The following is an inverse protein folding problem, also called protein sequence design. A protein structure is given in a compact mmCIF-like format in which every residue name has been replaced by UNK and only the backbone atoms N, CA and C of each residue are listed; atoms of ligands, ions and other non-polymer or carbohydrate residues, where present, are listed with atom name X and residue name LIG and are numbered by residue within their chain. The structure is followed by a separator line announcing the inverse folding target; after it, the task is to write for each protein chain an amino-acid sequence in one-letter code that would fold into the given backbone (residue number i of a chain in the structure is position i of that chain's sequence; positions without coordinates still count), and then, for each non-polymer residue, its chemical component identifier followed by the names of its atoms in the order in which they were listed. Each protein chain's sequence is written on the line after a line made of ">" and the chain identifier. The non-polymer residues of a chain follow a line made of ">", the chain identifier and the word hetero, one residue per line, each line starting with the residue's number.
data_IF_578749006457
#
_entry.id   IF_578749006457
#
_cell.length_a   1.000
_cell.length_b   1.000
_cell.length_c   1.000
_cell.angle_alpha   90.00
_cell.angle_beta   90.00
_cell.angle_gamma   90.00
#
_symmetry.space_group_name_H-M   'P 1'
#
loop_
_entity.id
_entity.type
_entity.pdbx_description
1 polymer ?
#
# COMPACT_ATOMS: atom_id res chain seq x y z
N UNK A 1 7.62 -23.15 19.25
CA UNK A 1 9.29 -22.72 18.36
C UNK A 1 8.92 -21.58 17.13
N UNK A 2 8.24 -21.89 16.31
CA UNK A 2 7.91 -21.58 14.95
C UNK A 2 6.86 -20.52 14.84
N UNK A 3 6.06 -20.33 16.36
CA UNK A 3 4.98 -19.35 16.89
C UNK A 3 6.13 -18.34 17.52
N UNK A 4 7.00 -18.46 18.35
CA UNK A 4 8.04 -17.46 18.47
C UNK A 4 8.93 -16.62 17.72
N UNK A 5 9.25 -17.22 16.88
CA UNK A 5 10.09 -16.89 15.91
C UNK A 5 9.32 -15.75 15.08
N UNK A 6 8.21 -16.09 14.49
CA UNK A 6 7.31 -15.49 13.73
C UNK A 6 6.85 -14.68 14.53
N UNK A 7 6.31 -14.49 15.85
CA UNK A 7 5.85 -13.20 17.07
C UNK A 7 7.32 -12.07 17.50
N UNK A 8 8.60 -12.85 17.05
CA UNK A 8 9.80 -11.61 17.39
C UNK A 8 9.59 -11.20 16.22
N UNK A 9 9.93 -12.19 14.86
CA UNK A 9 9.89 -11.19 13.53
C UNK A 9 8.90 -10.03 13.04
N UNK A 10 7.49 -10.42 13.55
CA UNK A 10 6.36 -9.38 13.63
C UNK A 10 6.74 -8.48 14.29
N UNK A 11 7.38 -8.62 15.61
CA UNK A 11 7.79 -7.33 16.74
C UNK A 11 8.78 -6.88 16.15
N UNK A 12 9.74 -7.13 15.74
CA UNK A 12 10.93 -6.54 15.12
C UNK A 12 10.37 -5.45 14.10
N UNK A 13 9.98 -6.03 13.15
CA UNK A 13 8.96 -5.44 12.24
C UNK A 13 8.35 -4.05 12.94
N UNK A 14 7.69 -3.88 13.87
CA UNK A 14 6.60 -3.21 14.39
C UNK A 14 7.60 -2.19 15.20
N UNK A 15 8.68 -2.66 15.36
CA UNK A 15 10.04 -1.53 16.29
C UNK A 15 9.76 -0.86 14.62
N UNK A 16 11.13 -1.47 14.04
CA UNK A 16 11.38 -0.66 12.64
C UNK A 16 10.31 -0.02 11.96
N UNK A 17 8.92 -0.13 11.99
CA UNK A 17 7.97 0.76 11.34
C UNK A 17 7.97 1.75 12.59
N UNK A 18 8.02 1.87 14.00
CA UNK A 18 8.08 2.70 14.67
C UNK A 18 9.20 3.93 14.56
N UNK A 19 10.25 3.09 14.29
CA UNK A 19 11.44 4.01 14.25
C UNK A 19 11.90 4.28 13.21
N UNK A 20 11.61 3.70 12.00
CA UNK A 20 11.35 4.79 10.57
C UNK A 20 10.41 6.16 10.39
N UNK A 21 9.35 6.26 11.76
CA UNK A 21 9.01 7.17 11.66
C UNK A 21 8.86 8.17 12.13
N UNK A 22 9.97 8.55 13.28
CA UNK A 22 10.57 9.02 13.89
C UNK A 22 11.68 10.18 14.16
N UNK A 23 12.94 9.62 13.47
CA UNK A 23 14.24 10.54 13.22
C UNK A 23 14.93 9.89 11.84
N UNK A 24 15.60 10.72 11.95
CA UNK A 24 16.91 10.77 10.65
C UNK A 24 17.58 9.38 11.32
N UNK A 25 17.65 9.11 12.35
CA UNK A 25 18.19 7.80 13.20
C UNK A 25 17.73 6.70 12.76
N UNK A 26 16.44 6.58 12.58
CA UNK A 26 15.78 5.36 12.31
C UNK A 26 15.86 5.13 11.07
N UNK A 27 15.89 5.90 10.11
CA UNK A 27 15.72 5.85 8.70
C UNK A 27 17.31 5.33 8.68
N UNK A 28 18.36 5.84 8.58
CA UNK A 28 19.89 5.74 8.93
C UNK A 28 20.45 4.07 9.35
N UNK A 29 19.11 4.17 10.53
CA UNK A 29 19.72 2.22 11.27
C UNK A 29 19.18 1.30 10.44
N UNK A 30 18.17 1.54 9.14
CA UNK A 30 17.47 0.90 8.27
C UNK A 30 18.70 0.44 7.21
N UNK A 31 18.85 1.65 6.73
CA UNK A 31 19.92 2.28 5.71
C UNK A 31 21.40 1.15 5.72
N UNK A 32 21.67 1.90 7.26
CA UNK A 32 23.22 1.14 7.73
C UNK A 32 22.99 -0.91 7.15
N UNK A 33 21.76 -1.33 8.00
CA UNK A 33 21.69 -2.38 7.92
C UNK A 33 21.64 -3.31 6.35
N UNK A 34 20.98 -2.47 5.38
CA UNK A 34 21.17 -2.78 4.00
C UNK A 34 21.82 -2.25 3.24
N UNK A 35 23.31 -1.92 4.00
CA UNK A 35 24.98 -0.95 3.24
C UNK A 35 24.52 -0.24 2.38
N UNK A 36 23.67 0.84 2.75
CA UNK A 36 23.37 2.18 2.14
C UNK A 36 24.03 2.95 2.73
N UNK A 37 24.25 4.23 2.13
CA UNK A 37 24.50 5.33 2.51
C UNK A 37 24.24 6.14 3.56
N UNK A 38 24.03 6.72 4.74
CA UNK A 38 22.99 7.40 5.47
C UNK A 38 22.39 8.75 4.56
N UNK A 39 21.24 9.11 4.81
CA UNK A 39 20.97 10.12 4.59
C UNK A 39 21.52 11.61 5.39
N UNK A 40 21.41 12.63 5.06
CA UNK A 40 21.94 13.53 5.56
C UNK A 40 21.09 14.74 6.13
N UNK A 41 19.97 14.32 5.80
CA UNK A 41 18.86 15.63 6.05
C UNK A 41 17.45 14.40 5.86
N UNK A 42 16.43 14.79 6.91
CA UNK A 42 15.33 14.14 7.28
C UNK A 42 14.19 14.55 6.30
N UNK A 43 13.42 14.48 5.08
CA UNK A 43 12.33 15.24 4.27
C UNK A 43 11.48 13.66 4.46
N UNK A 44 9.88 14.19 3.63
CA UNK A 44 8.75 13.24 4.15
C UNK A 44 8.99 12.24 3.11
N UNK A 45 9.69 12.88 1.95
CA UNK A 45 10.10 12.06 0.53
C UNK A 45 10.79 11.12 1.09
N UNK A 46 11.70 10.92 1.52
CA UNK A 46 13.14 10.07 2.21
C UNK A 46 12.62 8.87 2.88
N UNK A 47 11.48 9.47 3.73
CA UNK A 47 10.54 8.50 4.41
C UNK A 47 9.56 7.46 3.48
N UNK A 48 9.04 8.10 2.83
CA UNK A 48 8.35 7.14 2.01
C UNK A 48 9.00 6.84 1.06
N UNK A 49 10.01 7.19 0.50
CA UNK A 49 11.23 6.25 -0.59
C UNK A 49 11.57 5.01 0.97
N UNK A 50 11.96 4.68 1.66
CA UNK A 50 12.66 4.01 2.56
C UNK A 50 11.31 3.14 3.01
N UNK A 51 10.43 3.96 3.45
CA UNK A 51 9.23 2.68 3.43
C UNK A 51 8.85 1.91 2.65
N UNK A 52 8.99 2.61 0.93
CA UNK A 52 8.72 1.99 -0.04
C UNK A 52 9.83 0.60 -0.28
N UNK A 53 10.71 0.73 -0.01
CA UNK A 53 11.78 -0.06 -0.63
C UNK A 53 11.61 -1.32 0.69
N UNK A 54 11.79 -1.12 2.18
CA UNK A 54 11.78 -1.74 3.21
C UNK A 54 10.72 -2.71 2.95
N UNK A 55 9.27 -1.90 2.73
CA UNK A 55 8.45 -3.01 2.90
C UNK A 55 8.05 -3.38 1.91
N UNK A 56 8.70 -3.55 0.74
CA UNK A 56 7.92 -4.36 -0.83
C UNK A 56 7.40 -5.61 -0.02
N UNK A 57 6.31 -5.72 -1.34
CA UNK A 57 5.49 -6.86 -1.19
C UNK A 57 5.22 -7.60 0.62
N UNK A 58 5.07 -6.68 1.47
CA UNK A 58 4.72 -6.94 2.42
C UNK A 58 2.67 -6.45 2.61
N UNK A 59 2.70 -6.02 1.09
CA UNK A 59 1.03 -5.36 1.71
C UNK A 59 0.90 -4.00 1.72
N UNK A 60 1.52 -3.14 2.42
CA UNK A 60 1.62 -2.40 2.80
C UNK A 60 1.58 -0.88 2.43
N UNK A 61 1.61 -1.18 1.43
CA UNK A 61 1.85 0.31 0.80
C UNK A 61 0.17 0.93 0.11
N UNK A 62 -0.72 0.06 -0.33
CA UNK A 62 -1.92 0.77 -0.05
C UNK A 62 -2.48 1.98 1.01
N UNK A 63 -1.77 0.99 2.18
CA UNK A 63 -2.38 1.71 3.55
C UNK A 63 -1.49 2.88 3.87
N UNK A 64 -0.39 3.08 3.08
CA UNK A 64 0.52 4.01 3.43
C UNK A 64 0.23 5.10 2.59
N UNK A 65 -0.30 4.74 1.27
CA UNK A 65 -0.77 5.97 0.57
C UNK A 65 -2.67 6.54 0.80
N UNK A 66 -3.51 5.13 1.57
CA UNK A 66 -4.40 6.10 2.22
C UNK A 66 -4.07 7.07 3.40
N UNK A 67 -3.20 6.40 4.04
CA UNK A 67 -2.62 7.47 5.34
C UNK A 67 -1.96 9.03 5.13
N UNK A 68 -1.18 9.11 4.08
CA UNK A 68 -0.32 9.91 3.44
C UNK A 68 -1.43 10.91 2.57
N UNK A 69 -2.31 10.01 1.81
CA UNK A 69 -3.04 11.49 0.70
C UNK A 69 -4.70 11.31 0.83
N UNK A 70 -5.12 10.70 1.97
CA UNK A 70 -6.95 9.96 2.04
C UNK A 70 -7.24 9.55 1.03
N UNK A 71 -7.93 10.52 0.21
CA UNK A 71 -9.13 9.98 -0.66
C UNK A 71 -8.38 10.59 -2.24
N UNK A 72 -7.30 11.18 -2.45
CA UNK A 72 -6.85 11.69 -3.07
C UNK A 72 -5.27 10.41 -3.68
N UNK A 73 -5.52 9.17 -3.21
CA UNK A 73 -4.03 7.78 -3.33
C UNK A 73 -4.59 7.46 -4.85
N UNK A 74 -5.94 7.30 -5.15
CA UNK A 74 -5.82 6.97 -6.01
C UNK A 74 -5.58 8.00 -7.31
N UNK A 75 -5.71 9.22 -7.09
CA UNK A 75 -4.98 9.97 -8.57
C UNK A 75 -3.45 10.33 -8.06
N UNK A 76 -3.22 9.74 -6.85
CA UNK A 76 -1.39 9.61 -6.73
C UNK A 76 -0.85 8.26 -7.68
N UNK A 77 -1.42 7.23 -6.98
CA UNK A 77 -1.04 5.81 -7.52
C UNK A 77 -1.78 6.23 -9.26
N UNK A 78 -2.17 6.69 -10.20
CA UNK A 78 -2.23 7.15 -11.26
C UNK A 78 -1.21 8.07 -11.92
N UNK A 79 -0.90 8.88 -11.37
CA UNK A 79 0.09 10.13 -11.75
C UNK A 79 1.28 9.38 -11.81
N UNK A 80 1.80 8.51 -10.46
CA UNK A 80 2.95 7.89 -10.49
C UNK A 80 2.68 6.56 -11.31
N UNK A 81 2.40 5.76 -12.15
CA UNK A 81 2.18 4.89 -12.70
C UNK A 81 3.17 4.76 -14.16
N UNK A 82 4.40 3.95 -14.47
CA UNK A 82 5.50 3.50 -14.96
C UNK A 82 5.24 2.55 -15.79
N UNK A 83 5.28 2.78 -17.39
CA UNK A 83 5.45 1.78 -18.04
C UNK A 83 6.44 1.06 -17.57
N UNK A 84 5.51 -0.56 -17.45
CA UNK A 84 6.23 -2.09 -17.17
C UNK A 84 6.77 -2.10 -18.47
N UNK A 85 8.09 -2.69 -18.43
CA UNK A 85 9.16 -3.39 -18.86
C UNK A 85 8.98 -4.88 -18.81
N UNK A 86 8.54 -5.78 -19.63
CA UNK A 86 9.05 -6.92 -19.61
C UNK A 86 10.11 -7.46 -20.93
N UNK A 87 10.88 -8.07 -20.28
CA UNK A 87 11.37 -9.54 -21.41
C UNK A 87 11.46 -10.40 -21.34
N UNK A 88 11.03 -10.45 -22.24
CA UNK A 88 10.70 -12.24 -22.91
C UNK A 88 11.91 -12.73 -23.59
N UNK A 89 12.24 -13.76 -23.77
CA UNK A 89 13.56 -13.98 -24.57
C UNK A 89 14.41 -13.12 -25.20
N UNK A 90 15.02 -11.79 -24.63
CA UNK A 90 15.45 -11.16 -25.30
C UNK A 90 14.98 -10.09 -25.78
N UNK A 91 13.28 -10.27 -25.93
CA UNK A 91 12.71 -9.20 -26.46
C UNK A 91 12.06 -8.45 -25.66
N UNK A 92 12.01 -7.27 -25.71
CA UNK A 92 11.69 -6.11 -24.91
C UNK A 92 10.10 -5.85 -25.36
N UNK A 93 9.36 -6.04 -24.38
CA UNK A 93 7.46 -5.70 -24.32
C UNK A 93 7.47 -4.34 -23.37
N UNK A 94 7.32 -3.37 -23.81
CA UNK A 94 6.35 -2.68 -23.07
C UNK A 94 4.92 -2.21 -22.91
N UNK A 95 5.16 -2.48 -21.46
CA UNK A 95 3.05 -2.55 -21.28
C UNK A 95 2.71 -1.03 -21.03
N UNK A 96 2.01 -0.43 -21.78
CA UNK A 96 1.85 1.18 -21.10
C UNK A 96 0.29 0.76 -20.46
N UNK A 97 0.41 0.98 -18.75
CA UNK A 97 -0.95 0.70 -18.14
C UNK A 97 -1.85 1.29 -17.77
N UNK A 98 -2.54 1.59 -18.48
CA UNK A 98 -3.90 1.90 -18.07
C UNK A 98 -4.95 0.85 -18.30
N UNK A 99 -4.55 -0.42 -18.20
CA UNK A 99 -5.35 -1.87 -19.02
C UNK A 99 -6.27 -1.55 -19.92
N UNK A 100 -6.06 -0.61 -20.71
CA UNK A 100 -6.67 -0.61 -21.66
C UNK A 100 -8.58 -0.17 -21.60
N UNK A 101 -9.03 0.34 -20.18
CA UNK A 101 -10.23 0.42 -19.72
C UNK A 101 -10.68 1.28 -18.63
N UNK A 102 -9.50 2.35 -18.20
CA UNK A 102 -9.89 3.34 -17.57
C UNK A 102 -10.05 2.87 -15.74
N UNK A 103 -9.39 1.98 -16.08
CA UNK A 103 -9.02 0.91 -14.76
C UNK A 103 -8.66 1.98 -13.29
N UNK A 104 -8.05 2.89 -14.24
CA UNK A 104 -7.60 3.51 -12.87
C UNK A 104 -8.21 4.88 -12.05
N UNK A 105 -9.07 4.94 -13.40
CA UNK A 105 -10.16 6.27 -13.22
C UNK A 105 -10.73 5.50 -12.50
N UNK A 106 -11.53 4.25 -12.54
CA UNK A 106 -12.41 3.54 -11.50
C UNK A 106 -11.58 3.19 -10.18
N UNK A 107 -11.00 2.84 -9.85
CA UNK A 107 -10.38 2.79 -9.06
C UNK A 107 -10.34 4.47 -7.92
N UNK A 108 -9.30 5.20 -9.07
CA UNK A 108 -9.73 6.74 -8.30
C UNK A 108 -10.66 6.68 -7.79
N UNK A 109 -11.90 7.01 -8.24
CA UNK A 109 -13.22 7.06 -8.01
C UNK A 109 -13.75 6.15 -6.84
N UNK A 110 -13.78 4.98 -6.61
CA UNK A 110 -14.04 4.23 -5.79
C UNK A 110 -13.32 4.65 -4.41
N UNK A 111 -11.87 4.63 -4.52
CA UNK A 111 -11.34 5.59 -3.44
C UNK A 111 -12.22 6.67 -2.40
N UNK A 112 -12.34 7.60 -3.31
CA UNK A 112 -12.87 9.13 -3.12
C UNK A 112 -14.65 8.12 -2.69
N UNK A 113 -15.44 7.85 -3.61
CA UNK A 113 -16.70 7.15 -2.79
C UNK A 113 -16.79 6.47 -1.61
N UNK A 114 -15.17 5.18 -1.32
CA UNK A 114 -15.31 4.29 -0.16
C UNK A 114 -14.69 5.36 0.77
N UNK A 115 -13.71 6.27 1.12
CA UNK A 115 -12.79 6.77 1.51
C UNK A 115 -11.48 5.70 1.79
N UNK A 116 -11.22 4.99 0.72
CA UNK A 116 -10.57 3.45 0.78
C UNK A 116 -10.95 2.15 1.44
N UNK A 117 -12.15 2.53 2.19
CA UNK A 117 -12.58 1.11 2.70
C UNK A 117 -12.95 0.30 1.95
N UNK A 118 -12.48 -1.06 2.32
CA UNK A 118 -13.12 -2.10 1.15
C UNK A 118 -14.29 -2.69 1.91
N UNK A 119 -14.94 -3.59 0.72
CA UNK A 119 -16.36 -3.92 0.92
C UNK A 119 -16.22 -5.07 2.08
N UNK A 120 -17.47 -4.98 2.83
CA UNK A 120 -17.76 -5.80 4.03
C UNK A 120 -18.32 -7.41 2.76
N UNK A 121 -18.08 -8.51 2.81
CA UNK A 121 -18.70 -9.63 2.08
C UNK A 121 -20.17 -9.81 3.14
N UNK A 122 -20.62 -10.04 1.99
CA UNK A 122 -22.01 -9.91 1.76
C UNK A 122 -22.22 -10.94 3.27
N UNK A 123 -22.05 -12.32 2.81
CA UNK A 123 -22.24 -13.04 3.75
C UNK A 123 -22.11 -12.91 5.13
N UNK A 124 -20.80 -12.21 5.61
CA UNK A 124 -20.79 -11.42 6.91
C UNK A 124 -21.67 -10.64 7.47
N UNK A 125 -22.47 -10.05 6.36
CA UNK A 125 -23.17 -8.94 6.85
C UNK A 125 -24.73 -9.60 7.21
N UNK A 126 -25.41 -10.61 6.12
CA UNK A 126 -25.97 -11.77 6.39
C UNK A 126 -26.15 -12.68 7.90
N UNK A 127 -24.60 -13.14 7.85
CA UNK A 127 -24.20 -13.77 9.13
C UNK A 127 -24.50 -12.82 10.50
N UNK A 128 -24.64 -11.68 10.76
CA UNK A 128 -24.52 -10.77 11.41
C UNK A 128 -26.14 -10.24 12.00
N UNK A 129 -27.02 -10.99 11.35
CA UNK A 129 -28.33 -10.79 11.57
C UNK A 129 -29.01 -8.67 11.56
N UNK A 130 -28.08 -7.93 10.37
CA UNK A 130 -28.39 -6.94 10.76
C UNK A 130 -27.71 -5.71 11.42
N UNK A 131 -26.56 -6.51 12.36
CA UNK A 131 -26.01 -5.58 13.27
C UNK A 131 -24.61 -5.19 12.41
N UNK A 132 -23.96 -5.43 11.29
CA UNK A 132 -22.96 -4.87 10.58
C UNK A 132 -23.96 -4.22 9.37
N UNK A 133 -23.71 -3.16 9.31
CA UNK A 133 -23.73 -2.27 7.92
C UNK A 133 -22.35 -2.30 6.99
N UNK A 134 -22.75 -1.79 5.87
CA UNK A 134 -21.74 -1.95 4.62
C UNK A 134 -20.71 -0.23 4.88
N UNK A 135 -19.46 -0.88 4.27
CA UNK A 135 -18.86 0.66 4.49
C UNK A 135 -19.13 1.72 3.03
N UNK A 136 -19.66 2.29 3.83
CA UNK A 136 -19.55 3.95 2.93
C UNK A 136 -19.17 3.48 1.59
N UNK A 137 -20.15 4.07 0.52
CA UNK A 137 -19.99 3.85 -1.10
C UNK A 137 -20.05 2.44 -1.79
N UNK A 138 -20.29 1.62 -0.66
CA UNK A 138 -20.57 0.25 -1.09
C UNK A 138 -21.95 -0.14 -0.99
N UNK A 139 -23.02 1.06 -0.81
CA UNK A 139 -24.27 0.49 -0.42
C UNK A 139 -24.92 -0.17 -1.72
N UNK A 140 -25.57 -1.05 -2.07
CA UNK A 140 -26.80 -1.54 -3.08
C UNK A 140 -25.80 -2.52 -4.16
N UNK A 141 -24.17 -2.36 -4.15
CA UNK A 141 -23.21 -2.90 -4.40
C UNK A 141 -23.08 -4.31 -4.81
N UNK A 142 -23.88 -5.48 -5.34
CA UNK A 142 -23.41 -6.94 -5.58
C UNK A 142 -22.34 -6.82 -6.50
N UNK A 143 -21.28 -5.80 -6.83
CA UNK A 143 -20.22 -5.69 -7.78
C UNK A 143 -19.32 -6.27 -7.29
N UNK A 144 -18.76 -7.79 -7.53
CA UNK A 144 -16.94 -7.78 -7.49
C UNK A 144 -16.60 -7.26 -8.82
N UNK A 145 -15.31 -6.99 -8.33
CA UNK A 145 -14.46 -6.21 -9.34
C UNK A 145 -14.17 -7.29 -11.19
#
# INVERSE_FOLDING_TARGET
>A
ALSSAASDVYKRQLLMHAEMTRTIDGINRVRTRAQLPPILAYTDEALRSERRYELAFEALRYHDLLRWYGTDAGTIIKQNLNPCIIYNNLQQTTINEDRGNGYFDQFDRRVKETGGFMQIPNDQIQLSNGVLEQNPGWEGSNNMF
#
